data_IF_455984291069
#
_entry.id   IF_455984291069
#
_cell.length_a   1.000
_cell.length_b   1.000
_cell.length_c   1.000
_cell.angle_alpha   90.00
_cell.angle_beta   90.00
_cell.angle_gamma   90.00
#
_symmetry.space_group_name_H-M   'P 1'
#
loop_
_entity.id
_entity.type
_entity.pdbx_description
1 polymer ?
#
# COMPACT_ATOMS: atom_id res chain seq x y z
N UNK A 1 -23.39 -4.85 -5.80
CA UNK A 1 -24.39 -3.88 -6.12
C UNK A 1 -23.59 -2.55 -6.76
N UNK A 2 -23.83 -1.52 -7.03
CA UNK A 2 -22.70 -0.47 -7.74
C UNK A 2 -22.75 0.72 -6.86
N UNK A 3 -21.39 1.09 -6.93
CA UNK A 3 -21.27 2.77 -6.57
C UNK A 3 -21.73 3.49 -6.69
N UNK A 4 -22.45 4.27 -5.62
CA UNK A 4 -23.14 5.68 -6.35
C UNK A 4 -22.57 6.56 -6.56
N UNK A 5 -21.11 6.82 -6.28
CA UNK A 5 -20.09 7.43 -6.87
C UNK A 5 -19.02 7.20 -7.50
N UNK A 6 -18.47 6.31 -7.78
CA UNK A 6 -17.95 5.64 -9.00
C UNK A 6 -18.23 4.75 -10.33
N UNK A 7 -19.47 4.06 -9.69
CA UNK A 7 -20.27 3.33 -10.62
C UNK A 7 -19.46 1.71 -10.64
N UNK A 8 -18.85 1.35 -10.12
CA UNK A 8 -17.92 0.07 -9.96
C UNK A 8 -18.98 -0.65 -9.26
N UNK A 9 -18.27 -1.95 -9.06
CA UNK A 9 -19.16 -2.97 -8.65
C UNK A 9 -18.54 -2.67 -7.15
N UNK A 10 -19.39 -3.10 -6.08
CA UNK A 10 -19.45 -3.33 -4.51
C UNK A 10 -19.31 -4.72 -4.47
N UNK A 11 -18.27 -5.41 -3.43
CA UNK A 11 -18.55 -7.00 -2.49
C UNK A 11 -20.08 -6.64 -1.36
N UNK A 12 -20.45 -7.74 -1.95
CA UNK A 12 -21.42 -7.97 -0.65
C UNK A 12 -21.09 -7.38 0.85
N UNK A 13 -21.61 -7.12 1.70
CA UNK A 13 -21.44 -6.93 2.83
C UNK A 13 -20.19 -5.59 3.49
N UNK A 14 -19.68 -5.01 2.66
CA UNK A 14 -18.87 -3.93 3.02
C UNK A 14 -19.43 -2.39 2.81
N UNK A 15 -19.45 -1.91 4.25
CA UNK A 15 -19.80 -0.48 4.33
C UNK A 15 -19.03 0.35 3.48
N UNK A 16 -18.32 0.61 2.91
CA UNK A 16 -17.02 1.57 1.63
C UNK A 16 -16.89 0.96 0.44
N UNK A 17 -16.83 1.55 -0.30
CA UNK A 17 -17.25 0.97 -2.04
C UNK A 17 -15.22 0.98 -2.05
N UNK A 18 -14.65 -0.15 -1.81
CA UNK A 18 -13.40 -0.71 -2.01
C UNK A 18 -12.54 0.40 -3.18
N UNK A 19 -13.04 0.96 -4.61
CA UNK A 19 -12.22 1.78 -5.53
C UNK A 19 -12.38 3.13 -4.96
N UNK A 20 -13.41 3.60 -4.50
CA UNK A 20 -13.66 5.47 -4.35
C UNK A 20 -13.72 5.60 -3.17
N UNK A 21 -13.55 4.79 -2.06
CA UNK A 21 -13.99 5.07 -0.41
C UNK A 21 -15.33 5.76 -0.27
N UNK A 22 -16.55 5.51 -0.47
CA UNK A 22 -18.09 6.13 -0.81
C UNK A 22 -18.55 5.00 0.33
N UNK A 23 -18.93 5.80 1.35
CA UNK A 23 -20.09 5.00 2.40
C UNK A 23 -20.81 4.66 1.53
N UNK A 24 -21.10 2.95 1.18
CA UNK A 24 -22.80 2.55 1.03
C UNK A 24 -23.12 1.65 1.32
N UNK A 25 -22.84 1.35 2.63
CA UNK A 25 -24.15 1.07 3.70
C UNK A 25 -24.09 2.19 5.15
N UNK A 26 -24.99 2.39 5.77
CA UNK A 26 -24.76 2.84 7.06
C UNK A 26 -23.75 1.95 8.18
N UNK A 27 -23.25 2.84 8.95
CA UNK A 27 -22.51 1.92 10.49
C UNK A 27 -23.13 1.57 11.15
N UNK A 28 -24.28 1.70 10.97
CA UNK A 28 -25.32 0.84 11.83
C UNK A 28 -25.62 -0.78 11.12
N UNK A 29 -24.62 -1.22 10.80
CA UNK A 29 -25.25 -2.75 10.19
C UNK A 29 -25.86 -3.08 11.33
N UNK A 30 -26.73 -4.36 11.67
CA UNK A 30 -27.65 -4.86 12.34
C UNK A 30 -26.22 -5.52 13.61
N UNK A 31 -26.37 -4.67 15.01
CA UNK A 31 -25.32 -5.41 16.16
C UNK A 31 -24.76 -4.75 17.26
N UNK A 32 -25.24 -3.43 16.85
CA UNK A 32 -24.96 -2.31 18.09
C UNK A 32 -25.99 -1.91 18.74
N UNK A 33 -26.38 -2.17 19.62
CA UNK A 33 -27.50 -1.89 20.65
C UNK A 33 -26.52 -0.63 21.94
N UNK A 34 -25.98 0.16 21.99
CA UNK A 34 -26.25 0.81 22.77
C UNK A 34 -27.20 1.17 23.62
N UNK A 35 -26.81 0.21 24.77
CA UNK A 35 -27.77 1.04 25.89
C UNK A 35 -27.54 2.50 26.74
N UNK A 36 -28.84 3.30 25.87
CA UNK A 36 -29.04 4.74 26.38
C UNK A 36 -30.88 4.42 27.33
N UNK A 37 -30.01 4.95 28.46
CA UNK A 37 -30.84 5.05 29.76
C UNK A 37 -32.24 6.05 29.30
N UNK A 38 -33.66 5.46 30.06
CA UNK A 38 -34.90 5.76 29.88
C UNK A 38 -34.80 7.31 30.64
N UNK A 39 -35.97 8.42 30.54
CA UNK A 39 -36.85 8.40 31.48
C UNK A 39 -38.44 8.33 30.56
N UNK A 40 -39.31 8.32 30.45
CA UNK A 40 -40.47 8.01 30.74
C UNK A 40 -41.60 8.98 29.89
N UNK A 41 -42.85 8.29 29.74
CA UNK A 41 -44.10 9.18 29.42
C UNK A 41 -44.65 9.78 28.28
N UNK A 42 -45.58 9.76 27.46
CA UNK A 42 -46.99 9.09 27.05
C UNK A 42 -47.24 9.08 25.99
N UNK A 43 -47.84 8.00 25.62
CA UNK A 43 -49.81 7.58 25.34
C UNK A 43 -49.82 7.71 23.93
N UNK A 44 -50.91 7.76 22.79
CA UNK A 44 -51.08 6.04 21.79
C UNK A 44 -51.62 6.37 20.72
N UNK A 45 -51.75 5.62 19.94
CA UNK A 45 -52.55 5.24 18.78
C UNK A 45 -52.06 5.78 17.38
N UNK A 46 -51.96 4.86 16.19
CA UNK A 46 -52.79 4.07 15.31
C UNK A 46 -52.43 2.91 14.64
N UNK A 47 -53.19 1.63 14.86
CA UNK A 47 -53.29 0.51 14.05
C UNK A 47 -53.18 0.63 12.41
N UNK A 48 -52.50 -0.76 12.13
CA UNK A 48 -53.05 -1.22 10.78
C UNK A 48 -51.73 -1.52 9.76
N UNK A 49 -51.63 -3.37 9.11
CA UNK A 49 -51.33 -4.00 9.67
C UNK A 49 -50.59 -5.45 8.88
N UNK A 50 -49.98 -6.39 9.45
CA UNK A 50 -49.32 -7.33 9.20
C UNK A 50 -49.68 -7.69 7.61
N UNK A 51 -48.78 -8.04 6.55
CA UNK A 51 -48.46 -9.46 5.81
C UNK A 51 -47.33 -9.97 6.02
N UNK A 52 -47.33 -11.47 6.70
CA UNK A 52 -46.18 -12.15 6.60
C UNK A 52 -46.56 -13.16 5.40
N UNK A 53 -45.23 -13.34 4.95
CA UNK A 53 -45.03 -14.29 4.13
C UNK A 53 -44.27 -15.23 4.49
N UNK A 54 -44.64 -16.61 4.81
CA UNK A 54 -43.64 -17.47 5.16
C UNK A 54 -43.23 -17.83 3.66
N UNK A 55 -41.74 -18.44 3.71
CA UNK A 55 -40.91 -18.93 3.29
C UNK A 55 -39.95 -19.67 3.42
N UNK A 56 -40.54 -21.34 3.40
CA UNK A 56 -39.72 -22.34 4.32
C UNK A 56 -39.09 -23.04 3.13
N UNK A 57 -37.79 -22.67 3.02
CA UNK A 57 -36.90 -23.15 1.98
C UNK A 57 -36.47 -24.79 3.05
N UNK A 58 -36.84 -26.17 2.38
CA UNK A 58 -35.88 -27.07 2.27
C UNK A 58 -35.29 -27.21 2.04
N UNK A 59 -34.20 -27.44 2.43
CA UNK A 59 -32.56 -28.00 1.61
C UNK A 59 -32.51 -29.60 1.88
N UNK A 60 -32.41 -30.16 0.34
CA UNK A 60 -32.39 -31.52 0.66
C UNK A 60 -31.04 -31.43 -0.05
N UNK A 61 -29.72 -31.62 1.04
CA UNK A 61 -28.43 -32.16 0.63
C UNK A 61 -28.18 -33.94 -0.07
N UNK A 62 -27.83 -34.10 -1.27
CA UNK A 62 -27.39 -35.30 -1.70
C UNK A 62 -26.10 -35.24 -1.92
N UNK A 63 -25.63 -36.26 -1.60
CA UNK A 63 -23.81 -36.32 -1.14
C UNK A 63 -23.67 -37.63 -2.75
N UNK A 64 -23.18 -37.08 -3.83
CA UNK A 64 -22.50 -37.49 -5.17
C UNK A 64 -20.66 -38.02 -4.38
N UNK A 65 -20.50 -39.36 -4.08
CA UNK A 65 -19.33 -40.19 -4.19
C UNK A 65 -18.59 -39.81 -5.51
N UNK A 66 -17.62 -39.84 -5.81
CA UNK A 66 -17.03 -40.07 -7.02
C UNK A 66 -15.38 -40.74 -6.36
N UNK A 67 -14.81 -42.22 -6.55
CA UNK A 67 -14.26 -43.01 -6.49
C UNK A 67 -13.28 -42.73 -7.62
N UNK A 68 -11.98 -42.87 -7.73
CA UNK A 68 -10.45 -42.38 -8.56
C UNK A 68 -9.89 -43.72 -9.14
N UNK A 69 -8.98 -43.22 -9.99
CA UNK A 69 -8.19 -44.10 -10.71
C UNK A 69 -8.17 -44.77 -11.65
N UNK A 70 -7.06 -44.65 -12.63
CA UNK A 70 -6.24 -44.30 -13.04
C UNK A 70 -5.75 -44.03 -14.44
N UNK A 71 -4.70 -43.37 -15.06
CA UNK A 71 -4.67 -43.10 -16.73
C UNK A 71 -4.11 -43.90 -17.69
N UNK A 72 -4.25 -43.89 -18.72
CA UNK A 72 -3.68 -44.62 -19.80
C UNK A 72 -3.16 -43.86 -21.12
N UNK A 73 -1.92 -44.27 -21.61
CA UNK A 73 -1.19 -43.62 -22.64
C UNK A 73 -1.00 -43.54 -23.80
N UNK A 74 -0.53 -43.01 -24.80
CA UNK A 74 -0.39 -43.09 -26.12
C UNK A 74 -1.34 -42.86 -27.32
N UNK A 75 -1.56 -41.96 -28.25
CA UNK A 75 -0.47 -42.15 -29.44
C UNK A 75 -0.98 -40.75 -30.45
N UNK A 76 0.01 -40.80 -31.19
CA UNK A 76 0.48 -39.51 -32.38
C UNK A 76 -0.80 -39.80 -33.97
N UNK A 77 -0.77 -38.54 -34.29
CA UNK A 77 -1.34 -38.75 -35.52
C UNK A 77 -2.40 -37.05 -35.49
N UNK A 78 -1.85 -36.14 -36.50
CA UNK A 78 -0.77 -36.80 -37.88
C UNK A 78 -2.24 -36.60 -38.82
N UNK A 79 -2.49 -35.37 -39.21
CA UNK A 79 -3.51 -34.74 -40.27
C UNK A 79 -3.70 -33.23 -40.50
N UNK A 80 -3.00 -33.12 -41.39
CA UNK A 80 -3.29 -31.82 -42.74
C UNK A 80 -3.66 -32.14 -43.62
N UNK A 81 -4.54 -31.89 -44.45
CA UNK A 81 -4.46 -31.26 -45.19
C UNK A 81 -4.96 -29.92 -45.89
N UNK A 82 -4.64 -28.82 -46.63
CA UNK A 82 -4.78 -27.85 -47.81
C UNK A 82 -6.52 -28.08 -47.89
N UNK A 83 -7.21 -26.33 -48.59
CA UNK A 83 -7.54 -26.45 -49.75
C UNK A 83 -7.82 -24.98 -49.79
N UNK A 84 -6.99 -24.05 -50.41
CA UNK A 84 -7.56 -22.80 -51.60
C UNK A 84 -7.40 -21.61 -51.38
N UNK A 85 -6.86 -20.72 -52.48
CA UNK A 85 -6.57 -19.47 -52.59
C UNK A 85 -7.77 -19.08 -53.66
N UNK A 86 -8.71 -17.65 -53.21
CA UNK A 86 -8.88 -16.54 -54.11
C UNK A 86 -9.98 -15.35 -53.79
N UNK A 87 -9.74 -14.28 -54.17
CA UNK A 87 -10.34 -13.06 -54.01
C UNK A 87 -9.28 -11.53 -53.75
N UNK A 88 -9.31 -11.17 -55.04
CA UNK A 88 -8.52 -9.68 -55.43
C UNK A 88 -9.65 -8.70 -54.99
N UNK A 89 -9.40 -7.85 -54.65
CA UNK A 89 -10.09 -5.91 -55.04
C UNK A 89 -10.95 -5.80 -55.39
N UNK A 90 -11.14 -4.07 -54.94
CA UNK A 90 -10.95 -3.27 -55.27
C UNK A 90 -10.61 -1.88 -53.98
N UNK A 91 -9.68 -1.28 -54.52
CA UNK A 91 -9.02 0.33 -53.83
C UNK A 91 -10.28 1.04 -53.98
N UNK A 92 -10.17 2.15 -52.73
CA UNK A 92 -10.59 3.48 -52.85
C UNK A 92 -9.84 4.28 -51.87
N UNK A 93 -10.06 5.85 -52.17
CA UNK A 93 -8.55 6.78 -51.67
C UNK A 93 -9.15 7.76 -50.46
N UNK A 94 -7.55 8.36 -50.52
CA UNK A 94 -7.58 8.82 -48.87
C UNK A 94 -8.14 10.24 -49.39
N UNK A 95 -9.00 10.65 -48.16
CA UNK A 95 -9.92 12.05 -47.66
C UNK A 95 -8.90 12.80 -46.58
N UNK A 96 -8.13 13.21 -46.79
CA UNK A 96 -7.71 15.23 -46.44
C UNK A 96 -7.86 15.32 -44.79
N UNK A 97 -6.73 15.42 -44.30
CA UNK A 97 -6.32 16.42 -42.75
C UNK A 97 -7.47 17.72 -42.58
N UNK A 98 -7.96 17.96 -41.84
CA UNK A 98 -8.14 19.71 -41.32
C UNK A 98 -7.04 20.04 -40.67
N UNK A 99 -7.01 21.15 -40.41
CA UNK A 99 -5.78 22.24 -40.69
C UNK A 99 -5.56 22.75 -39.17
N UNK A 100 -4.17 23.37 -38.73
CA UNK A 100 -3.61 23.67 -37.44
C UNK A 100 -4.55 25.04 -37.56
N UNK A 101 -4.54 24.98 -36.14
CA UNK A 101 -5.06 26.52 -35.31
C UNK A 101 -3.79 26.45 -34.17
N UNK A 102 -3.83 27.94 -33.71
CA UNK A 102 -2.61 28.65 -33.20
C UNK A 102 -2.23 28.54 -31.43
N UNK A 103 -1.16 28.41 -31.41
CA UNK A 103 -0.47 28.45 -30.15
C UNK A 103 -0.79 29.81 -29.55
N UNK A 104 -0.76 30.35 -28.13
CA UNK A 104 -0.33 31.25 -27.92
C UNK A 104 -0.32 32.44 -27.56
N UNK A 105 -1.15 32.51 -26.19
CA UNK A 105 -1.20 33.66 -24.70
C UNK A 105 -1.47 32.77 -23.39
N UNK A 106 -0.71 32.26 -22.32
CA UNK A 106 -0.56 31.91 -21.27
C UNK A 106 0.64 31.64 -20.53
N UNK A 107 2.06 32.29 -21.62
CA UNK A 107 3.33 32.02 -20.47
C UNK A 107 3.29 33.27 -19.50
N UNK A 108 2.21 34.19 -19.58
CA UNK A 108 3.14 35.09 -18.82
C UNK A 108 2.07 35.28 -17.34
N UNK A 109 1.64 33.92 -17.16
CA UNK A 109 0.30 34.07 -15.84
C UNK A 109 1.09 33.25 -15.24
N UNK A 110 1.73 31.90 -15.25
CA UNK A 110 2.55 30.98 -14.50
C UNK A 110 3.98 31.76 -13.78
N UNK A 111 4.69 32.37 -14.51
CA UNK A 111 5.96 33.19 -13.96
C UNK A 111 5.74 34.10 -12.41
N UNK A 112 4.54 34.60 -12.51
CA UNK A 112 4.60 35.33 -11.32
C UNK A 112 3.48 34.68 -10.23
N UNK A 113 2.81 33.18 -10.99
CA UNK A 113 2.94 32.59 -9.15
C UNK A 113 3.77 32.18 -8.63
N UNK A 114 5.15 31.81 -9.22
CA UNK A 114 6.21 30.91 -8.82
C UNK A 114 7.26 31.61 -7.58
N UNK A 115 7.30 33.76 -8.21
CA UNK A 115 7.51 33.90 -7.45
C UNK A 115 7.06 34.04 -6.01
N UNK A 116 6.04 34.47 -5.85
CA UNK A 116 4.87 34.47 -4.98
C UNK A 116 4.89 32.76 -3.76
N UNK A 117 4.75 32.08 -4.49
CA UNK A 117 5.71 31.12 -3.68
C UNK A 117 6.67 30.64 -3.25
N UNK A 118 8.09 30.97 -3.72
CA UNK A 118 9.18 30.60 -3.20
C UNK A 118 9.46 31.60 -2.18
N UNK A 119 8.64 32.83 -1.93
CA UNK A 119 9.43 34.00 -0.82
C UNK A 119 8.17 33.32 0.54
N UNK A 120 7.15 32.81 0.14
CA UNK A 120 5.99 32.01 1.16
C UNK A 120 6.77 30.48 1.86
N UNK A 121 7.90 30.40 1.48
CA UNK A 121 8.23 28.51 1.73
C UNK A 121 9.11 28.97 2.96
N UNK A 122 9.92 30.48 3.22
CA UNK A 122 11.40 30.81 3.62
C UNK A 122 11.28 30.70 5.05
N UNK A 123 9.88 31.31 5.76
CA UNK A 123 9.52 31.39 6.72
C UNK A 123 8.88 30.22 7.81
N UNK A 124 9.07 29.34 7.26
CA UNK A 124 8.72 28.28 8.04
C UNK A 124 9.58 26.81 9.10
N UNK A 125 10.90 26.54 8.90
CA UNK A 125 11.75 25.86 9.25
C UNK A 125 12.71 26.27 9.97
N UNK A 126 12.55 27.01 11.03
CA UNK A 126 13.56 26.93 12.08
C UNK A 126 12.88 26.76 13.82
N UNK A 127 12.08 25.57 13.74
CA UNK A 127 11.90 25.08 15.22
C UNK A 127 11.33 23.82 14.87
N UNK A 128 12.82 23.24 15.40
CA UNK A 128 12.98 21.37 16.26
C UNK A 128 14.37 21.00 15.45
N UNK A 129 15.22 21.66 15.67
CA UNK A 129 16.59 20.74 16.22
C UNK A 129 17.73 21.35 16.87
N UNK A 130 17.72 21.27 18.34
CA UNK A 130 18.78 21.61 19.27
C UNK A 130 18.44 21.63 20.39
N UNK A 131 18.95 20.55 21.40
CA UNK A 131 19.53 20.40 22.50
C UNK A 131 19.98 19.20 22.97
N UNK A 132 21.20 18.48 23.67
CA UNK A 132 21.94 18.36 24.35
C UNK A 132 23.36 18.02 23.55
N UNK A 133 24.39 18.34 24.34
CA UNK A 133 24.61 18.72 25.87
C UNK A 133 26.07 18.89 25.65
N UNK A 134 26.67 20.18 26.69
CA UNK A 134 27.88 19.75 27.52
C UNK A 134 28.54 21.03 27.49
N UNK A 135 28.30 21.81 28.81
CA UNK A 135 29.35 22.41 29.52
C UNK A 135 30.47 22.72 29.50
N UNK A 136 30.42 24.01 29.78
CA UNK A 136 32.22 24.95 30.65
C UNK A 136 31.90 26.29 31.18
N UNK A 137 31.84 26.08 32.36
CA UNK A 137 31.43 27.52 32.85
C UNK A 137 33.11 28.33 32.78
N UNK A 138 32.67 29.31 33.39
CA UNK A 138 33.14 30.12 34.43
C UNK A 138 32.25 31.73 34.88
N UNK A 139 32.07 31.80 35.67
CA UNK A 139 31.63 32.28 36.79
C UNK A 139 31.32 34.09 36.10
N UNK A 140 30.23 34.70 37.51
CA UNK A 140 29.93 36.10 37.83
C UNK A 140 29.00 37.08 36.99
N UNK A 141 28.07 37.24 37.30
CA UNK A 141 27.23 38.79 37.88
C UNK A 141 26.01 38.51 38.13
N UNK A 142 25.53 39.16 39.14
CA UNK A 142 24.30 39.48 39.84
C UNK A 142 22.76 39.63 38.84
N UNK A 143 22.35 39.27 38.82
CA UNK A 143 20.91 39.34 39.03
C UNK A 143 19.76 38.76 39.92
N UNK A 144 18.98 39.56 40.92
CA UNK A 144 18.07 38.67 41.78
C UNK A 144 16.23 39.51 40.46
N UNK A 145 16.55 38.04 39.87
CA UNK A 145 14.44 38.48 40.35
C UNK A 145 13.54 37.19 40.12
N UNK A 146 13.28 36.69 41.28
CA UNK A 146 12.40 35.08 40.69
C UNK A 146 11.17 34.80 40.17
N UNK A 147 11.08 33.94 39.31
CA UNK A 147 10.17 33.99 38.59
C UNK A 147 9.54 32.24 39.04
N UNK A 148 8.30 32.90 40.16
CA UNK A 148 7.01 31.60 40.60
C UNK A 148 7.16 30.58 40.13
N UNK A 149 7.84 29.47 40.45
CA UNK A 149 7.95 27.91 40.26
C UNK A 149 6.72 27.73 40.26
N UNK A 150 5.76 27.70 38.74
CA UNK A 150 4.91 26.49 39.05
C UNK A 150 5.03 25.52 38.39
N UNK A 151 5.02 24.39 39.80
CA UNK A 151 5.42 23.00 39.33
C UNK A 151 4.49 22.22 38.73
N UNK A 152 4.07 22.22 37.32
CA UNK A 152 3.03 21.81 36.64
C UNK A 152 3.57 20.11 36.70
N UNK A 153 3.40 19.77 37.87
CA UNK A 153 3.98 18.36 37.31
C UNK A 153 2.76 17.43 37.01
N UNK A 154 3.08 17.06 35.86
CA UNK A 154 2.11 16.40 34.84
C UNK A 154 2.99 15.04 35.05
N UNK A 155 1.51 14.26 35.54
CA UNK A 155 1.60 12.83 35.21
C UNK A 155 2.51 12.62 33.67
N UNK A 156 3.58 11.42 34.50
CA UNK A 156 4.00 11.31 32.68
C UNK A 156 3.17 10.67 31.59
N UNK A 157 2.90 10.61 30.55
CA UNK A 157 1.95 10.50 29.67
C UNK A 157 2.20 8.98 28.97
N UNK A 158 1.48 8.16 29.27
CA UNK A 158 1.39 7.10 28.88
C UNK A 158 1.05 6.46 27.15
N UNK A 159 2.27 6.15 26.80
CA UNK A 159 2.00 6.22 25.26
C UNK A 159 2.71 4.80 24.88
N UNK A 160 2.19 4.48 23.72
CA UNK A 160 2.96 3.02 22.66
C UNK A 160 2.41 3.54 21.00
N UNK A 161 3.11 2.80 20.90
CA UNK A 161 3.67 3.12 19.23
C UNK A 161 3.36 1.40 18.64
N UNK A 162 2.66 1.17 17.75
CA UNK A 162 2.55 -0.22 16.78
C UNK A 162 3.10 -0.49 15.60
N UNK A 163 4.09 -1.23 15.15
CA UNK A 163 4.85 -1.11 13.85
C UNK A 163 4.91 -2.63 13.44
N UNK A 164 4.56 -2.44 12.10
CA UNK A 164 4.50 -3.39 10.79
C UNK A 164 5.78 -3.47 9.85
N UNK A 165 6.40 -4.40 10.03
CA UNK A 165 7.36 -4.89 9.18
C UNK A 165 7.36 -6.26 8.53
N UNK A 166 8.28 -6.52 7.37
CA UNK A 166 8.55 -7.69 6.83
C UNK A 166 9.48 -8.44 7.59
N UNK A 167 9.61 -9.73 7.91
CA UNK A 167 10.15 -10.98 8.89
C UNK A 167 10.98 -10.73 7.62
N UNK A 168 12.70 -10.90 8.02
CA UNK A 168 13.93 -11.04 7.49
C UNK A 168 14.02 -11.42 6.04
N UNK A 169 13.08 -12.88 6.00
CA UNK A 169 13.31 -13.89 5.01
C UNK A 169 11.96 -13.61 3.87
N UNK A 170 11.21 -12.64 4.01
CA UNK A 170 10.25 -12.13 2.90
C UNK A 170 9.79 -11.29 3.05
N UNK A 171 9.62 -10.68 1.76
CA UNK A 171 9.40 -9.03 1.85
C UNK A 171 7.86 -9.22 1.26
N UNK A 172 7.28 -7.88 1.47
CA UNK A 172 5.69 -8.31 1.23
C UNK A 172 4.56 -8.87 1.91
N UNK A 173 4.59 -8.99 3.34
CA UNK A 173 3.50 -9.67 3.87
C UNK A 173 3.38 -8.56 5.28
N UNK A 174 4.18 -7.49 5.68
CA UNK A 174 3.90 -6.97 7.32
C UNK A 174 3.38 -7.95 8.12
N UNK A 175 4.29 -8.67 8.73
CA UNK A 175 4.25 -9.81 9.17
C UNK A 175 4.84 -10.20 10.44
N UNK A 176 5.60 -8.91 10.64
CA UNK A 176 6.04 -8.72 11.74
C UNK A 176 5.38 -7.32 13.00
N UNK A 177 5.36 -7.59 13.62
CA UNK A 177 4.66 -7.06 14.61
C UNK A 177 5.60 -6.08 15.56
N UNK A 178 5.69 -4.76 16.16
CA UNK A 178 6.34 -4.87 17.25
C UNK A 178 5.28 -3.13 17.91
N UNK A 179 6.13 -3.50 19.18
CA UNK A 179 5.23 -2.52 20.18
C UNK A 179 6.21 -1.88 21.00
N UNK A 180 6.20 -0.80 21.08
CA UNK A 180 6.81 0.23 22.13
C UNK A 180 6.15 1.10 23.15
N UNK A 181 6.20 0.63 24.12
CA UNK A 181 5.01 1.50 25.27
C UNK A 181 6.11 2.17 26.45
N UNK A 182 6.02 3.36 26.22
CA UNK A 182 5.95 4.42 26.93
C UNK A 182 5.81 4.67 28.01
N UNK A 183 6.74 5.24 29.50
CA UNK A 183 5.58 5.56 30.61
C UNK A 183 5.16 4.55 31.75
N UNK A 184 5.22 3.42 31.00
CA UNK A 184 4.07 2.62 31.75
C UNK A 184 5.63 2.22 33.54
N UNK A 185 4.84 1.92 34.25
CA UNK A 185 5.55 1.24 35.85
C UNK A 185 6.31 0.16 35.31
N UNK A 186 6.61 -0.53 36.37
CA UNK A 186 7.00 -1.73 36.38
C UNK A 186 5.48 -2.49 37.25
N UNK A 187 4.97 -3.90 36.42
CA UNK A 187 3.89 -4.28 36.68
C UNK A 187 3.78 -4.54 38.05
N UNK A 188 3.39 -4.61 39.43
CA UNK A 188 2.54 -5.22 40.21
C UNK A 188 3.21 -6.60 40.71
N UNK A 189 3.94 -7.01 41.63
CA UNK A 189 4.45 -8.26 41.90
C UNK A 189 3.49 -9.79 40.80
N UNK A 190 4.14 -10.36 40.26
CA UNK A 190 2.43 -11.11 40.05
C UNK A 190 2.44 -10.93 38.99
N UNK A 191 1.93 -9.93 38.78
CA UNK A 191 1.16 -9.59 36.69
C UNK A 191 2.51 -8.77 36.04
N UNK A 192 2.13 -8.83 34.91
CA UNK A 192 2.70 -8.36 33.40
C UNK A 192 2.10 -7.98 32.28
N UNK A 193 2.35 -7.32 31.55
CA UNK A 193 1.78 -6.24 30.16
C UNK A 193 1.62 -7.02 29.24
N UNK A 194 0.27 -8.05 29.28
CA UNK A 194 0.03 -8.92 27.40
C UNK A 194 -0.30 -8.10 26.88
N UNK A 195 -0.17 -7.94 25.61
CA UNK A 195 -0.71 -7.56 23.77
C UNK A 195 -1.76 -8.08 23.15
N UNK A 196 -2.52 -7.74 22.60
CA UNK A 196 -3.92 -8.51 22.05
C UNK A 196 -3.92 -7.73 20.80
N UNK A 197 -4.06 -8.53 19.79
CA UNK A 197 -4.76 -8.16 18.46
C UNK A 197 -6.26 -8.43 18.45
N UNK A 198 -7.11 -7.92 18.47
CA UNK A 198 -8.40 -7.71 18.06
C UNK A 198 -8.91 -7.54 17.16
N UNK A 199 -10.31 -8.54 16.44
CA UNK A 199 -10.69 -7.79 15.22
C UNK A 199 -12.18 -7.63 15.36
N UNK A 200 -12.74 -6.11 16.32
CA UNK A 200 -13.78 -6.40 16.75
C UNK A 200 -14.63 -6.14 15.82
N UNK A 201 -15.24 -6.39 14.66
CA UNK A 201 -16.12 -7.13 13.88
C UNK A 201 -15.87 -8.40 13.69
N UNK A 202 -15.30 -8.92 14.64
CA UNK A 202 -15.58 -10.99 14.34
C UNK A 202 -14.76 -10.61 15.73
N UNK A 203 -15.51 -10.22 16.62
CA UNK A 203 -14.40 -10.93 18.41
C UNK A 203 -13.96 -11.98 19.20
N UNK A 204 -14.28 -12.97 17.70
CA UNK A 204 -13.95 -14.11 18.19
C UNK A 204 -12.51 -14.87 17.73
N UNK A 205 -12.35 -13.81 16.69
CA UNK A 205 -10.64 -13.49 16.22
C UNK A 205 -9.90 -12.32 17.11
N UNK A 206 -8.93 -13.25 17.84
CA UNK A 206 -8.47 -12.31 19.06
C UNK A 206 -6.86 -13.45 18.34
N UNK A 207 -5.88 -12.73 18.55
CA UNK A 207 -4.88 -12.79 18.54
C UNK A 207 -3.81 -12.55 19.65
N UNK A 208 -3.26 -13.58 20.36
CA UNK A 208 -2.60 -13.22 21.21
C UNK A 208 -0.90 -12.82 20.90
N UNK A 209 -0.69 -11.68 21.07
CA UNK A 209 0.95 -11.13 20.67
C UNK A 209 1.97 -11.52 21.88
N UNK A 210 1.83 -11.43 23.36
CA UNK A 210 2.47 -11.77 23.91
C UNK A 210 2.48 -10.89 25.16
N UNK A 211 3.53 -11.38 25.80
CA UNK A 211 4.18 -9.98 26.85
C UNK A 211 5.16 -9.09 26.83
N UNK A 212 4.86 -8.00 27.14
CA UNK A 212 5.90 -7.13 26.68
C UNK A 212 6.94 -7.19 27.79
N UNK A 213 8.07 -6.72 27.51
CA UNK A 213 9.44 -7.03 28.16
C UNK A 213 10.11 -5.49 28.48
N UNK A 214 10.70 -5.48 29.58
CA UNK A 214 11.24 -4.09 30.10
C UNK A 214 12.58 -4.22 29.69
N UNK A 215 12.61 -2.87 28.70
CA UNK A 215 14.28 -2.21 27.90
C UNK A 215 14.43 -1.10 28.88
N UNK A 216 14.07 -1.31 29.67
CA UNK A 216 14.44 0.38 30.78
C UNK A 216 14.13 1.95 30.63
N UNK A 217 13.37 2.37 28.76
CA UNK A 217 13.36 3.16 28.97
C UNK A 217 11.92 3.09 27.91
N UNK A 218 11.48 1.82 27.68
CA UNK A 218 9.88 1.03 27.39
C UNK A 218 9.68 -0.20 27.45
N UNK A 219 8.63 -0.50 27.84
CA UNK A 219 8.23 -2.05 27.45
C UNK A 219 7.99 -2.41 25.75
N UNK A 220 8.70 -3.48 25.48
CA UNK A 220 8.79 -3.63 23.86
C UNK A 220 8.19 -5.17 23.87
N UNK A 221 7.73 -5.57 22.98
CA UNK A 221 6.92 -6.33 22.27
C UNK A 221 7.67 -6.93 20.64
N UNK A 222 7.92 -7.52 20.63
CA UNK A 222 8.06 -8.01 18.31
C UNK A 222 7.53 -9.48 18.63
N UNK A 223 6.41 -9.53 17.84
CA UNK A 223 5.40 -10.66 17.53
C UNK A 223 6.12 -11.38 15.76
N UNK A 224 6.05 -12.45 15.75
CA UNK A 224 6.17 -12.99 14.23
C UNK A 224 4.97 -13.86 13.71
N UNK A 225 4.01 -13.30 13.20
CA UNK A 225 3.05 -14.03 12.15
C UNK A 225 3.29 -15.26 11.65
N UNK A 226 4.74 -15.66 11.54
CA UNK A 226 4.84 -16.30 10.52
C UNK A 226 4.54 -16.21 8.53
N UNK A 227 3.58 -16.65 7.97
CA UNK A 227 3.50 -16.13 6.85
C UNK A 227 1.95 -15.34 6.54
N UNK A 228 1.67 -14.90 7.60
CA UNK A 228 0.50 -14.02 7.75
C UNK A 228 0.75 -12.45 8.38
N UNK A 229 0.18 -12.35 6.75
CA UNK A 229 -0.17 -10.48 7.32
C UNK A 229 -1.08 -9.96 8.38
N UNK A 230 -0.22 -9.41 9.17
CA UNK A 230 -0.55 -9.06 10.48
C UNK A 230 -1.96 -7.93 10.65
N UNK A 231 -1.50 -7.06 9.34
CA UNK A 231 -2.46 -6.35 9.07
C UNK A 231 -4.03 -6.77 8.73
N UNK A 232 -4.45 -7.95 8.42
CA UNK A 232 -5.48 -8.50 8.18
C UNK A 232 -6.01 -9.22 9.43
N UNK A 233 -5.24 -9.25 10.55
CA UNK A 233 -5.80 -10.39 11.71
C UNK A 233 -6.35 -9.26 12.47
N UNK A 234 -6.76 -8.38 12.06
CA UNK A 234 -7.18 -7.60 13.64
C UNK A 234 -7.05 -6.13 13.44
N UNK A 235 -8.36 -4.96 14.11
CA UNK A 235 -8.18 -3.45 14.00
C UNK A 235 -8.32 -2.88 15.13
N UNK A 236 -8.15 -3.44 16.63
CA UNK A 236 -7.85 -2.87 17.40
C UNK A 236 -6.58 -3.75 18.24
N UNK A 237 -5.55 -2.57 19.04
CA UNK A 237 -5.00 -3.52 19.48
C UNK A 237 -4.99 -2.50 21.34
N UNK A 238 -4.73 -3.64 22.06
CA UNK A 238 -4.56 -3.78 23.55
C UNK A 238 -3.87 -4.28 24.77
N UNK A 239 -3.03 -3.23 25.27
CA UNK A 239 -2.36 -3.88 26.57
C UNK A 239 -3.08 -4.10 27.27
N UNK A 240 -2.68 -4.84 28.50
CA UNK A 240 -3.93 -5.73 29.48
C UNK A 240 -2.44 -5.53 30.41
N UNK A 241 -2.97 -5.55 32.09
CA UNK A 241 -2.36 -6.19 32.70
C UNK A 241 -2.93 -7.71 33.18
N UNK A 242 -2.00 -8.13 33.57
CA UNK A 242 -2.70 -9.47 33.45
C UNK A 242 -1.84 -10.57 34.64
N UNK A 243 -2.27 -11.57 34.91
CA UNK A 243 -1.61 -12.26 35.78
C UNK A 243 -1.82 -13.40 34.99
N UNK A 244 -0.55 -14.27 35.39
CA UNK A 244 -0.16 -15.48 34.72
C UNK A 244 0.16 -15.42 33.56
N UNK A 245 0.09 -16.95 32.45
CA UNK A 245 -0.45 -16.62 31.06
C UNK A 245 -1.67 -16.90 30.69
N UNK A 246 -2.57 -15.92 30.65
CA UNK A 246 -3.86 -16.30 30.28
C UNK A 246 -4.06 -16.07 28.44
N UNK A 247 -5.01 -16.96 28.32
CA UNK A 247 -5.46 -16.79 26.97
C UNK A 247 -6.22 -16.01 26.24
N UNK A 248 -7.12 -15.31 27.08
CA UNK A 248 -7.77 -13.90 26.15
C UNK A 248 -7.40 -12.77 27.49
N UNK A 249 -7.93 -11.82 27.39
CA UNK A 249 -7.90 -10.50 27.96
C UNK A 249 -8.67 -10.32 29.18
N UNK A 250 -8.24 -10.66 30.85
CA UNK A 250 -9.56 -10.39 31.26
C UNK A 250 -8.80 -9.51 32.50
N UNK A 251 -7.91 -8.46 32.66
CA UNK A 251 -6.71 -8.04 33.25
C UNK A 251 -7.54 -6.80 32.82
N UNK A 252 -6.46 -5.38 33.78
CA UNK A 252 -7.27 -3.78 33.55
C UNK A 252 -6.66 -3.48 31.94
N UNK A 253 -7.35 -2.73 30.95
CA UNK A 253 -6.87 -2.20 29.94
C UNK A 253 -5.92 -0.99 30.08
N UNK A 254 -4.52 -0.90 29.94
CA UNK A 254 -3.77 0.34 30.35
C UNK A 254 -3.25 0.93 29.22
N UNK A 255 -2.99 0.43 27.91
CA UNK A 255 -3.18 0.93 26.71
C UNK A 255 -4.19 0.67 25.54
N UNK A 256 -5.03 1.42 24.47
CA UNK A 256 -5.56 0.94 23.69
C UNK A 256 -5.66 1.83 22.58
N UNK A 257 -5.77 0.98 21.39
CA UNK A 257 -5.87 1.85 19.90
C UNK A 257 -6.69 1.18 18.85
N UNK A 258 -7.25 1.40 18.58
CA UNK A 258 -8.03 1.12 17.30
C UNK A 258 -7.78 1.75 15.62
N UNK A 259 -7.87 1.15 14.83
CA UNK A 259 -7.56 1.81 13.05
C UNK A 259 -8.59 2.60 12.93
N UNK A 260 -8.68 3.85 12.25
CA UNK A 260 -9.36 4.46 12.11
C UNK A 260 -10.07 4.21 10.60
N UNK A 261 -11.28 3.73 10.82
CA UNK A 261 -12.24 2.64 9.94
C UNK A 261 -11.62 3.08 8.39
N UNK A 262 -12.59 4.50 8.30
CA UNK A 262 -12.32 4.76 6.94
C UNK A 262 -11.21 5.26 5.70
N UNK A 263 -10.08 5.69 6.75
CA UNK A 263 -8.51 5.70 5.81
C UNK A 263 -8.34 4.27 6.20
N UNK A 264 -8.14 3.40 7.12
CA UNK A 264 -7.69 2.30 7.11
C UNK A 264 -8.11 1.07 6.09
N UNK A 265 -9.10 0.92 5.63
CA UNK A 265 -9.43 0.19 4.07
C UNK A 265 -8.51 0.59 2.80
N UNK A 266 -8.44 1.78 3.47
CA UNK A 266 -7.75 2.18 2.13
C UNK A 266 -5.84 1.91 2.27
N UNK A 267 -5.48 1.59 3.40
CA UNK A 267 -4.20 1.17 3.80
C UNK A 267 -4.51 -0.07 4.24
N UNK A 268 -5.38 -1.04 3.86
CA UNK A 268 -5.43 -2.81 3.43
C UNK A 268 -5.51 -2.48 2.54
N UNK A 269 -6.03 -2.08 1.25
CA UNK A 269 -5.59 -1.96 -0.49
C UNK A 269 -4.34 -1.85 -0.68
N UNK A 270 -3.76 -0.64 0.22
CA UNK A 270 -2.17 -0.86 -0.18
C UNK A 270 -0.75 -1.92 0.34
N UNK A 271 -1.27 -2.72 1.43
CA UNK A 271 -0.55 -3.33 2.11
C UNK A 271 -1.23 -4.79 2.34
N UNK A 272 -2.30 -5.14 1.99
CA UNK A 272 -2.84 -6.17 2.29
C UNK A 272 -3.60 -6.87 0.95
N UNK A 273 -4.41 -6.45 -0.02
CA UNK A 273 -4.92 -6.95 -0.97
C UNK A 273 -5.72 -6.13 -1.37
N UNK A 274 -5.80 -5.65 -3.04
CA UNK A 274 -6.82 -5.54 -3.79
C UNK A 274 -7.49 -5.98 -4.79
N UNK A 275 -8.56 -5.89 -5.16
CA UNK A 275 -9.48 -6.78 -5.67
C UNK A 275 -9.21 -7.14 -7.23
N UNK A 276 -8.56 -6.06 -7.86
CA UNK A 276 -8.62 -6.60 -9.15
C UNK A 276 -6.69 -6.60 -9.63
N UNK A 277 -6.22 -6.67 -8.66
CA UNK A 277 -4.68 -7.32 -9.02
C UNK A 277 -4.81 -8.76 -9.12
N UNK A 278 -3.44 -9.37 -9.79
CA UNK A 278 -3.35 -10.42 -9.68
C UNK A 278 -3.31 -11.31 -8.35
N UNK A 279 -4.10 -12.03 -8.28
CA UNK A 279 -4.02 -12.69 -7.15
C UNK A 279 -4.13 -12.25 -5.81
N UNK A 280 -5.00 -11.20 -6.24
CA UNK A 280 -5.93 -9.66 -4.71
C UNK A 280 -4.72 -9.77 -4.52
N UNK A 281 -3.19 -9.13 -4.66
CA UNK A 281 -2.34 -8.93 -3.99
C UNK A 281 -2.44 -7.80 -3.73
N UNK A 282 -1.53 -7.17 -2.49
CA UNK A 282 -1.89 -5.85 -2.56
C UNK A 282 -1.14 -4.72 -3.09
N UNK A 283 -1.98 -3.51 -3.81
CA UNK A 283 -1.05 -2.69 -4.71
C UNK A 283 0.47 -2.40 -4.57
N UNK A 284 1.18 -1.98 -3.11
CA UNK A 284 2.76 -1.86 -3.16
C UNK A 284 3.39 -3.01 -3.07
N UNK A 285 2.92 -4.28 -2.28
CA UNK A 285 3.58 -5.76 -2.61
C UNK A 285 3.76 -6.24 -3.82
N UNK A 286 2.70 -5.50 -5.20
CA UNK A 286 2.54 -5.84 -6.50
C UNK A 286 3.25 -4.86 -7.19
N UNK A 287 3.93 -3.26 -6.64
CA UNK A 287 4.46 -2.73 -7.26
C UNK A 287 6.16 -2.85 -7.04
N UNK A 288 6.39 -3.05 -5.80
CA UNK A 288 7.44 -3.48 -5.30
C UNK A 288 8.05 -5.04 -6.38
N UNK A 289 7.09 -6.10 -6.46
CA UNK A 289 7.39 -6.90 -7.13
C UNK A 289 7.82 -6.95 -8.71
N UNK A 290 6.70 -6.48 -9.23
CA UNK A 290 7.05 -5.68 -10.19
C UNK A 290 8.13 -4.86 -10.86
N UNK A 291 8.67 -4.09 -10.21
CA UNK A 291 9.83 -3.28 -10.36
C UNK A 291 10.81 -3.89 -9.94
N UNK A 292 11.44 -4.67 -9.06
CA UNK A 292 12.07 -5.84 -8.81
C UNK A 292 12.52 -6.55 -10.17
N UNK A 293 11.72 -7.30 -11.01
CA UNK A 293 11.07 -7.95 -12.16
C UNK A 293 11.66 -7.09 -13.24
N UNK A 294 11.29 -5.92 -13.62
CA UNK A 294 11.71 -4.17 -14.25
C UNK A 294 13.43 -4.46 -14.20
N UNK A 295 13.51 -4.41 -12.79
CA UNK A 295 15.54 -3.93 -12.81
C UNK A 295 16.14 -5.30 -13.32
N UNK A 296 15.46 -6.55 -12.93
CA UNK A 296 15.93 -7.71 -13.12
C UNK A 296 15.92 -7.84 -15.16
N UNK A 297 15.03 -7.19 -15.31
CA UNK A 297 15.21 -7.35 -17.10
C UNK A 297 16.09 -6.23 -17.89
N UNK A 298 16.52 -5.25 -17.00
CA UNK A 298 17.35 -4.25 -17.25
C UNK A 298 18.56 -4.73 -17.02
N UNK A 299 18.75 -5.80 -16.12
CA UNK A 299 20.21 -6.39 -15.74
C UNK A 299 20.22 -7.44 -17.19
N UNK A 300 19.57 -8.05 -17.65
CA UNK A 300 19.63 -9.07 -18.65
C UNK A 300 19.74 -8.31 -19.56
N UNK A 301 19.28 -7.16 -20.16
CA UNK A 301 19.53 -5.99 -21.16
C UNK A 301 21.11 -5.60 -21.36
N UNK A 302 21.84 -5.07 -19.72
CA UNK A 302 23.26 -4.85 -20.12
C UNK A 302 24.08 -5.55 -20.31
N UNK A 303 23.63 -7.10 -19.66
CA UNK A 303 24.20 -8.45 -19.86
C UNK A 303 24.34 -9.28 -21.63
N UNK A 304 23.42 -8.60 -22.24
CA UNK A 304 23.24 -8.86 -24.23
C UNK A 304 24.61 -8.56 -24.62
N UNK A 305 25.52 -8.10 -24.51
CA UNK A 305 26.69 -7.56 -24.77
C UNK A 305 26.75 -7.81 -26.52
N UNK A 306 25.66 -7.02 -26.74
CA UNK A 306 25.54 -6.58 -28.27
C UNK A 306 24.52 -7.45 -28.98
N UNK A 307 24.45 -8.46 -28.21
CA UNK A 307 23.22 -9.56 -29.11
C UNK A 307 22.22 -8.76 -29.27
N UNK A 308 21.62 -8.66 -30.28
CA UNK A 308 20.14 -7.76 -30.48
C UNK A 308 19.05 -8.70 -30.49
N UNK A 309 19.55 -10.34 -30.53
CA UNK A 309 18.13 -10.94 -29.98
C UNK A 309 18.18 -10.73 -28.84
N UNK A 310 18.76 -10.86 -27.90
CA UNK A 310 18.94 -10.75 -26.40
C UNK A 310 17.98 -9.40 -26.14
N UNK A 311 18.83 -8.20 -26.42
CA UNK A 311 18.57 -7.18 -26.16
C UNK A 311 17.20 -6.89 -26.51
N UNK A 312 16.05 -7.30 -27.73
CA UNK A 312 14.96 -7.17 -27.94
C UNK A 312 13.85 -8.14 -27.08
N UNK A 313 14.39 -8.91 -26.36
CA UNK A 313 13.88 -9.95 -25.77
C UNK A 313 13.65 -9.06 -24.41
N UNK A 314 14.94 -8.70 -23.92
CA UNK A 314 14.37 -7.98 -22.55
C UNK A 314 13.79 -6.51 -22.84
N UNK A 315 14.09 -5.49 -24.04
CA UNK A 315 13.26 -4.66 -24.15
C UNK A 315 11.56 -5.17 -24.14
N UNK A 316 11.42 -5.98 -24.51
CA UNK A 316 9.99 -6.24 -24.98
C UNK A 316 9.23 -6.80 -23.32
N UNK A 317 10.33 -7.60 -22.72
CA UNK A 317 10.13 -7.88 -21.32
C UNK A 317 9.73 -6.72 -20.46
N UNK A 318 10.84 -5.79 -20.27
CA UNK A 318 10.39 -4.20 -19.65
C UNK A 318 9.15 -3.63 -20.34
N UNK A 319 8.77 -3.71 -21.32
CA UNK A 319 7.62 -3.23 -21.86
C UNK A 319 6.46 -3.61 -21.15
N UNK A 320 6.51 -5.34 -21.11
CA UNK A 320 5.34 -5.70 -20.73
C UNK A 320 5.48 -5.78 -19.45
N UNK A 321 6.12 -5.74 -18.59
CA UNK A 321 5.94 -5.14 -17.55
C UNK A 321 5.65 -3.74 -17.34
N UNK A 322 6.00 -3.42 -17.79
CA UNK A 322 5.51 -1.50 -17.94
C UNK A 322 4.13 -1.13 -18.07
N UNK A 323 3.59 -1.90 -18.84
CA UNK A 323 2.47 -1.61 -19.33
C UNK A 323 1.00 -2.63 -19.20
N UNK A 324 1.73 -3.95 -18.82
CA UNK A 324 1.19 -4.99 -18.51
C UNK A 324 0.06 -5.71 -19.64
N UNK A 325 -0.65 -6.60 -19.23
CA UNK A 325 -1.30 -7.55 -20.62
C UNK A 325 -2.45 -6.45 -21.35
N UNK A 326 -2.78 -5.60 -21.33
CA UNK A 326 -3.90 -4.78 -21.69
C UNK A 326 -2.76 -3.44 -22.11
N UNK A 327 -1.58 -3.23 -22.27
CA UNK A 327 -0.88 -2.23 -22.73
C UNK A 327 -1.07 -2.29 -24.67
N UNK A 328 -0.56 -1.36 -24.85
CA UNK A 328 -0.34 -1.04 -26.62
C UNK A 328 0.54 -2.03 -26.87
N UNK A 329 1.78 -1.58 -26.47
CA UNK A 329 2.73 -2.35 -26.39
C UNK A 329 3.19 -4.07 -26.62
N UNK A 330 2.24 -4.49 -25.61
CA UNK A 330 2.62 -5.91 -24.67
C UNK A 330 2.48 -6.78 -25.97
N UNK A 331 3.44 -7.71 -26.13
CA UNK A 331 3.73 -8.49 -27.04
C UNK A 331 4.08 -10.04 -26.07
N UNK A 332 3.41 -11.28 -26.53
CA UNK A 332 3.62 -12.51 -25.62
C UNK A 332 5.54 -12.43 -26.22
N UNK A 333 6.25 -13.03 -25.35
CA UNK A 333 8.17 -13.04 -25.24
C UNK A 333 7.76 -14.13 -26.80
N UNK A 334 8.76 -14.17 -27.63
CA UNK A 334 9.14 -15.31 -28.27
C UNK A 334 10.00 -16.53 -27.84
N UNK A 335 9.75 -17.71 -28.28
CA UNK A 335 9.64 -18.74 -27.20
C UNK A 335 11.49 -19.17 -27.46
N UNK A 336 12.38 -18.13 -28.62
CA UNK A 336 14.09 -18.02 -28.53
C UNK A 336 14.00 -17.45 -27.14
N UNK A 337 13.29 -16.30 -26.61
CA UNK A 337 13.76 -15.49 -25.55
C UNK A 337 14.07 -16.17 -24.15
N UNK A 338 13.25 -17.38 -24.08
CA UNK A 338 13.57 -18.51 -22.98
C UNK A 338 14.95 -19.32 -23.21
N UNK A 339 15.66 -19.44 -23.90
CA UNK A 339 16.83 -19.52 -24.16
C UNK A 339 18.15 -18.28 -23.72
N UNK A 340 17.98 -17.48 -23.63
CA UNK A 340 18.63 -16.17 -23.50
C UNK A 340 18.25 -16.02 -21.46
N UNK A 341 17.42 -16.94 -20.67
CA UNK A 341 16.75 -16.62 -19.37
C UNK A 341 15.69 -15.73 -19.38
N UNK A 342 15.45 -15.06 -20.71
CA UNK A 342 14.46 -13.82 -20.34
C UNK A 342 13.28 -14.66 -20.78
N UNK A 343 12.17 -14.77 -19.38
CA UNK A 343 11.00 -15.17 -19.71
C UNK A 343 10.32 -14.42 -18.42
N UNK A 344 10.79 -13.27 -18.14
CA UNK A 344 9.77 -12.20 -16.90
C UNK A 344 9.00 -11.49 -18.07
N UNK A 345 7.94 -11.52 -18.07
CA UNK A 345 6.98 -10.74 -18.42
C UNK A 345 5.91 -9.91 -17.84
N UNK A 346 6.17 -9.88 -16.32
CA UNK A 346 5.50 -9.06 -15.56
C UNK A 346 4.45 -10.39 -15.11
N UNK A 347 2.95 -9.56 -13.62
CA UNK A 347 1.96 -10.42 -13.57
C UNK A 347 1.07 -9.74 -14.92
N UNK A 348 1.02 -9.36 -15.67
CA UNK A 348 0.20 -8.69 -16.26
C UNK A 348 -0.43 -7.74 -15.96
N UNK A 349 -0.70 -7.42 -14.76
CA UNK A 349 -1.43 -5.94 -14.31
C UNK A 349 -0.33 -4.71 -14.93
N UNK A 350 0.80 -4.42 -14.67
CA UNK A 350 1.60 -3.03 -14.87
C UNK A 350 1.88 -1.92 -13.97
N UNK A 351 3.02 -1.63 -14.45
CA UNK A 351 3.22 -0.28 -13.60
C UNK A 351 2.67 1.12 -13.93
N UNK A 352 2.40 0.94 -15.45
CA UNK A 352 1.78 2.55 -15.72
C UNK A 352 -0.17 3.01 -16.14
N UNK A 353 -0.04 3.71 -16.08
CA UNK A 353 -1.65 3.78 -16.53
C UNK A 353 -2.34 3.99 -15.69
N UNK A 354 -3.86 4.51 -15.42
CA UNK A 354 -4.87 4.86 -14.84
C UNK A 354 -4.72 3.90 -14.08
N UNK A 355 -5.32 2.55 -13.78
CA UNK A 355 -5.68 1.04 -13.37
C UNK A 355 -4.81 0.41 -12.93
N UNK A 356 -3.58 0.84 -13.05
CA UNK A 356 -2.32 -0.33 -12.80
C UNK A 356 -1.52 0.41 -11.61
N UNK A 357 -0.42 -0.52 -10.91
CA UNK A 357 0.19 -0.25 -9.67
C UNK A 357 0.13 1.05 -9.06
N UNK A 358 1.48 1.96 -9.96
CA UNK A 358 1.63 3.46 -9.75
C UNK A 358 0.52 4.12 -8.80
N UNK A 359 -0.92 4.07 -10.10
CA UNK A 359 -1.18 5.07 -9.97
C UNK A 359 -2.46 4.28 -8.88
N UNK A 360 -2.58 3.72 -8.78
CA UNK A 360 -3.89 3.22 -7.68
C UNK A 360 -3.25 2.81 -6.23
N UNK A 361 -1.68 3.00 -6.41
CA UNK A 361 -1.15 3.26 -5.06
C UNK A 361 -1.20 4.42 -4.56
N UNK A 362 -1.02 5.88 -5.50
CA UNK A 362 -1.40 7.12 -5.60
C UNK A 362 -2.47 7.32 -4.89
N UNK A 363 -3.58 6.92 -5.40
CA UNK A 363 -4.89 6.79 -5.49
C UNK A 363 -5.45 6.92 -3.98
N UNK A 364 -5.31 5.53 -3.58
CA UNK A 364 -5.28 4.79 -2.42
C UNK A 364 -4.30 5.53 -0.97
N UNK A 365 -3.05 6.25 -1.04
CA UNK A 365 -2.81 6.82 -0.33
C UNK A 365 -3.21 7.95 0.31
N UNK A 366 -3.84 8.50 -1.47
CA UNK A 366 -4.53 10.15 -1.16
C UNK A 366 -6.12 9.58 -0.46
N UNK A 367 -6.55 8.89 -0.92
CA UNK A 367 -8.29 8.34 -0.39
C UNK A 367 -7.98 8.28 1.69
N UNK A 368 -6.66 7.64 2.17
CA UNK A 368 -6.11 7.33 3.09
C UNK A 368 -6.04 8.67 3.90
N UNK A 369 -5.32 9.60 3.59
CA UNK A 369 -4.94 10.81 4.18
C UNK A 369 -5.80 11.78 3.64
N UNK A 370 -6.76 11.57 3.02
CA UNK A 370 -8.23 12.34 3.26
C UNK A 370 -9.34 11.73 3.86
N UNK A 371 -9.48 11.19 3.99
CA UNK A 371 -10.49 10.10 4.96
C UNK A 371 -10.58 11.42 6.50
N UNK A 372 -11.64 11.05 6.67
CA UNK A 372 -12.35 12.40 7.75
C UNK A 372 -11.44 11.70 8.95
N UNK A 373 -11.03 10.33 9.18
CA UNK A 373 -10.44 9.75 10.50
C UNK A 373 -9.18 9.95 10.49
N UNK A 374 -8.13 9.77 9.28
CA UNK A 374 -7.49 10.17 9.20
C UNK A 374 -6.19 10.74 10.12
N UNK A 375 -5.03 9.85 10.77
CA UNK A 375 -4.38 10.08 11.88
C UNK A 375 -2.89 10.76 11.50
N UNK A 376 -2.61 11.71 11.92
CA UNK A 376 -0.66 12.22 11.29
C UNK A 376 -0.07 11.36 10.61
N UNK A 377 0.22 9.94 11.46
CA UNK A 377 0.79 9.11 10.86
C UNK A 377 0.41 8.84 9.28
N UNK A 378 -0.79 8.64 9.21
CA UNK A 378 -1.29 8.00 7.95
C UNK A 378 -1.11 9.07 6.79
N UNK A 379 -1.36 10.65 7.01
CA UNK A 379 -1.00 11.70 6.18
C UNK A 379 0.15 12.27 5.92
N UNK A 380 1.26 12.09 6.83
CA UNK A 380 2.72 12.03 7.05
C UNK A 380 3.32 10.89 5.71
N UNK A 381 2.80 9.91 5.71
CA UNK A 381 3.69 8.72 5.14
C UNK A 381 2.76 8.59 3.50
N UNK A 382 1.46 8.82 4.20
CA UNK A 382 0.80 9.03 2.36
C UNK A 382 1.48 10.36 1.76
N UNK A 383 1.59 11.23 1.75
CA UNK A 383 2.79 12.41 1.86
C UNK A 383 3.73 11.98 0.91
N UNK A 384 4.87 10.91 1.97
CA UNK A 384 6.10 10.45 1.40
C UNK A 384 6.05 8.74 0.36
N UNK A 385 4.87 8.34 0.26
CA UNK A 385 4.65 7.76 -0.95
C UNK A 385 3.75 8.18 -1.78
N UNK A 386 3.25 9.28 -2.21
CA UNK A 386 3.21 9.95 -3.03
C UNK A 386 4.17 10.68 -3.69
N UNK A 387 5.24 11.21 -3.31
CA UNK A 387 6.44 11.51 -3.73
C UNK A 387 7.07 10.63 -4.47
N UNK A 388 7.25 9.38 -3.98
CA UNK A 388 7.79 7.98 -4.62
C UNK A 388 6.95 7.82 -6.10
N UNK A 389 5.88 7.35 -5.70
CA UNK A 389 4.68 7.12 -7.20
C UNK A 389 5.05 8.21 -7.89
N UNK A 390 4.54 9.35 -7.74
CA UNK A 390 3.60 10.50 -8.18
C UNK A 390 4.85 11.18 -9.19
N UNK A 391 6.21 11.39 -8.39
CA UNK A 391 7.21 12.32 -8.95
C UNK A 391 8.45 11.49 -9.77
N UNK A 392 8.53 9.91 -8.31
CA UNK A 392 9.91 9.41 -9.23
C UNK A 392 9.64 8.44 -10.37
N UNK A 393 9.02 7.42 -9.71
CA UNK A 393 8.69 5.71 -10.20
C UNK A 393 7.72 6.40 -11.58
N UNK A 394 6.62 6.92 -11.58
CA UNK A 394 5.79 7.69 -12.65
C UNK A 394 6.70 7.93 -13.74
N UNK A 395 7.45 9.02 -13.62
CA UNK A 395 9.00 9.64 -14.62
C UNK A 395 9.78 8.38 -14.97
N UNK A 396 10.48 7.83 -14.35
CA UNK A 396 11.65 6.62 -14.39
C UNK A 396 11.01 5.79 -15.09
N UNK A 397 9.83 4.89 -14.95
CA UNK A 397 9.48 3.95 -15.54
C UNK A 397 8.90 4.59 -17.02
N UNK A 398 8.38 5.72 -17.13
CA UNK A 398 7.94 5.89 -17.95
C UNK A 398 8.97 6.48 -19.28
N UNK A 399 10.08 6.53 -18.50
CA UNK A 399 11.30 6.80 -19.46
C UNK A 399 12.13 5.29 -19.56
N UNK A 400 11.94 4.58 -18.91
CA UNK A 400 12.62 2.98 -19.23
C UNK A 400 11.68 2.20 -20.35
N UNK A 401 10.01 2.62 -20.64
CA UNK A 401 8.93 1.81 -20.96
C UNK A 401 9.08 2.78 -22.83
N UNK A 402 9.87 4.01 -22.95
CA UNK A 402 10.29 4.79 -24.34
C UNK A 402 11.19 4.60 -24.65
N UNK A 403 12.62 3.93 -23.73
CA UNK A 403 13.36 3.66 -24.58
C UNK A 403 13.67 2.35 -25.00
N UNK A 404 13.09 1.38 -24.02
CA UNK A 404 13.16 0.09 -24.19
C UNK A 404 11.72 -0.03 -26.10
N UNK A 405 10.28 0.60 -26.07
CA UNK A 405 10.39 0.86 -27.29
C UNK A 405 11.70 0.95 -28.71
N UNK A 406 12.25 2.28 -28.18
CA UNK A 406 13.60 2.70 -28.97
C UNK A 406 14.32 1.35 -29.64
N UNK A 407 14.85 0.80 -28.63
CA UNK A 407 15.75 -0.85 -29.07
C UNK A 407 14.71 -1.81 -29.22
N UNK A 408 13.64 -1.92 -29.36
CA UNK A 408 13.49 -3.01 -30.55
C UNK A 408 13.44 -2.84 -31.68
N UNK A 409 13.37 -0.98 -32.18
CA UNK A 409 13.73 -0.71 -33.63
C UNK A 409 15.15 -0.95 -33.78
N UNK A 410 15.91 0.02 -32.56
CA UNK A 410 17.29 -0.06 -32.55
C UNK A 410 18.33 -0.45 -31.54
N UNK A 411 18.08 -1.57 -31.42
CA UNK A 411 19.20 -2.34 -30.79
C UNK A 411 20.51 -2.35 -30.14
N UNK A 412 21.02 -1.55 -31.27
CA UNK A 412 22.64 -1.21 -31.01
C UNK A 412 23.35 0.08 -29.98
N UNK A 413 21.75 0.58 -29.54
CA UNK A 413 21.84 2.17 -28.76
C UNK A 413 22.18 1.84 -27.40
N UNK A 414 23.66 1.80 -27.08
CA UNK A 414 24.21 1.85 -25.86
C UNK A 414 23.88 2.69 -24.66
N UNK A 415 23.54 4.31 -25.03
CA UNK A 415 23.08 5.01 -24.65
C UNK A 415 21.61 4.67 -23.86
N UNK A 416 20.41 4.10 -24.37
CA UNK A 416 19.37 3.87 -23.75
C UNK A 416 19.90 2.79 -22.99
N UNK A 417 20.33 1.94 -23.40
CA UNK A 417 20.18 0.83 -22.70
C UNK A 417 21.01 1.08 -21.68
N UNK A 418 22.26 1.78 -21.19
CA UNK A 418 22.69 2.05 -19.85
C UNK A 418 21.31 3.43 -19.12
N UNK A 419 20.67 4.55 -19.79
CA UNK A 419 19.57 4.41 -19.30
C UNK A 419 18.13 3.52 -18.31
N UNK A 420 18.13 2.89 -19.39
CA UNK A 420 17.27 1.66 -18.66
C UNK A 420 17.86 1.33 -17.90
N UNK A 421 19.08 1.01 -17.71
CA UNK A 421 19.37 0.14 -16.15
C UNK A 421 19.54 1.18 -15.20
N UNK A 422 20.13 2.42 -15.10
CA UNK A 422 20.26 2.69 -14.12
C UNK A 422 18.64 3.85 -13.88
N UNK A 423 17.83 3.77 -14.67
CA UNK A 423 16.39 4.39 -14.32
C UNK A 423 15.65 2.87 -13.57
N UNK A 424 15.62 1.76 -13.63
CA UNK A 424 15.40 0.42 -12.91
C UNK A 424 15.90 0.26 -11.86
N UNK A 425 16.97 0.58 -11.81
CA UNK A 425 18.02 0.38 -10.54
C UNK A 425 17.32 1.57 -9.49
N UNK A 426 17.26 2.73 -9.51
CA UNK A 426 16.28 3.72 -9.20
C UNK A 426 14.93 3.87 -8.93
N UNK A 427 14.13 3.04 -9.98
CA UNK A 427 12.59 2.83 -9.53
C UNK A 427 12.57 1.43 -8.41
N UNK A 428 13.73 0.69 -8.36
CA UNK A 428 13.61 0.00 -7.43
C UNK A 428 14.00 0.35 -6.33
N UNK A 429 15.42 0.41 -5.81
CA UNK A 429 16.06 0.52 -4.76
C UNK A 429 15.96 2.20 -4.44
N UNK A 430 15.65 3.13 -5.11
CA UNK A 430 15.73 4.43 -4.89
C UNK A 430 16.98 4.85 -5.15
N UNK A 431 17.69 6.33 -4.80
CA UNK A 431 18.94 6.98 -5.15
C UNK A 431 19.11 8.06 -3.98
N UNK A 432 20.32 7.62 -3.29
CA UNK A 432 20.65 8.70 -2.98
C UNK A 432 21.51 10.24 -3.67
N UNK A 433 20.53 11.39 -3.87
CA UNK A 433 21.07 12.15 -4.56
C UNK A 433 21.58 13.19 -4.09
N UNK A 434 21.36 13.39 -3.03
CA UNK A 434 21.92 14.55 -2.17
C UNK A 434 23.68 13.94 -1.48
N UNK A 435 23.54 12.63 -1.08
CA UNK A 435 24.88 12.08 -0.63
C UNK A 435 25.33 12.02 1.29
N UNK A 436 23.89 12.30 1.29
CA UNK A 436 23.74 11.84 2.60
C UNK A 436 23.60 10.49 3.41
N UNK A 437 23.63 9.41 2.40
CA UNK A 437 23.70 8.05 2.58
C UNK A 437 22.57 7.52 2.92
N UNK A 438 21.60 8.34 3.01
CA UNK A 438 19.98 7.59 2.63
C UNK A 438 19.07 7.92 1.26
N UNK A 439 18.16 7.01 1.18
CA UNK A 439 17.34 7.49 0.25
C UNK A 439 16.07 7.35 0.94
N UNK A 440 16.17 9.17 0.89
CA UNK A 440 14.76 9.93 1.67
C UNK A 440 13.30 9.65 0.74
N UNK A 441 12.05 9.69 1.26
CA UNK A 441 11.10 10.32 0.50
C UNK A 441 10.93 11.88 -0.15
N UNK A 442 11.66 12.13 -0.77
CA UNK A 442 12.40 13.55 -1.52
C UNK A 442 12.07 12.97 -2.91
N UNK A 443 11.89 13.89 -3.93
CA UNK A 443 11.74 14.08 -4.98
C UNK A 443 13.27 14.37 -5.99
N UNK A 444 13.18 12.76 -6.28
CA UNK A 444 14.51 12.32 -7.32
C UNK A 444 14.94 11.20 -6.30
N UNK A 445 14.65 10.82 -5.42
CA UNK A 445 15.15 9.69 -4.57
C UNK A 445 14.37 8.77 -4.43
N UNK A 446 12.57 8.84 -4.33
CA UNK A 446 12.28 7.62 -3.87
C UNK A 446 11.72 6.15 -4.86
N UNK A 447 12.32 5.08 -4.51
CA UNK A 447 12.21 4.42 -5.51
C UNK A 447 11.18 3.28 -4.55
N UNK A 448 10.34 2.02 -5.18
CA UNK A 448 9.50 1.41 -4.77
C UNK A 448 9.52 0.64 -3.54
N UNK A 449 10.94 0.56 -2.75
CA UNK A 449 11.11 -0.02 -1.57
C UNK A 449 10.78 1.41 -0.69
N UNK A 450 11.13 2.32 -0.87
CA UNK A 450 10.73 3.92 -0.41
C UNK A 450 9.09 3.95 -0.17
N UNK A 451 8.29 3.64 -1.16
CA UNK A 451 7.02 3.52 -1.33
C UNK A 451 7.00 2.66 -0.69
N UNK A 452 7.02 1.18 -0.64
CA UNK A 452 6.59 -0.18 0.26
C UNK A 452 6.55 0.22 1.88
N UNK A 453 7.45 0.83 2.15
CA UNK A 453 7.81 1.21 3.54
C UNK A 453 6.96 2.20 4.36
N UNK A 454 6.55 3.02 2.96
CA UNK A 454 5.96 4.10 3.38
C UNK A 454 4.48 3.75 4.10
N UNK A 455 4.35 2.42 3.08
CA UNK A 455 3.18 1.92 3.16
C UNK A 455 3.01 1.18 4.71
N UNK A 456 3.73 0.81 4.73
CA UNK A 456 3.76 0.03 6.25
C UNK A 456 4.20 0.96 7.72
N UNK A 457 4.49 1.91 7.25
CA UNK A 457 4.39 3.10 8.28
C UNK A 457 2.74 3.67 8.27
N UNK A 458 2.06 4.24 7.51
CA UNK A 458 1.16 4.58 7.23
C UNK A 458 -0.04 3.30 8.42
N UNK A 459 0.70 1.99 8.19
CA UNK A 459 -0.21 1.16 9.40
C UNK A 459 0.39 0.95 10.46
N UNK A 460 1.34 2.40 11.24
CA UNK A 460 1.21 2.52 12.55
C UNK A 460 0.10 2.70 13.38
N UNK A 461 -0.23 1.85 14.67
CA UNK A 461 -1.33 2.45 15.05
C UNK A 461 -0.49 3.59 16.84
N UNK A 462 -0.84 4.63 17.03
CA UNK A 462 -0.89 4.98 18.32
C UNK A 462 -1.83 4.57 19.19
N UNK A 463 -0.89 4.13 20.30
CA UNK A 463 -2.04 3.75 21.91
C UNK A 463 -1.71 5.08 22.49
N UNK A 464 -3.03 5.04 23.69
CA UNK A 464 -3.05 5.91 24.02
C UNK A 464 -4.12 5.38 25.27
N UNK A 465 -3.70 5.68 27.06
CA UNK A 465 -4.49 5.38 27.98
C UNK A 465 -5.64 5.49 27.68
#
# INVERSE_FOLDING_TARGET
MFCSRCNMPIEEGIVFCGNCGNQVAPLNAPGATLSAADPTELRPADSYPRNSVDVSYKTQYTPQQVSGAPPSSLRSGGYQPDFMANGVSPVTPPTAMPPLSKRSTYIAFIATLLVVLIVAVSAGTFALLNHNSNNSSPSNAQNNNAPNATTGSGAPVITGLVSFNDSHDVQGLSNTLTIKASGLKAPPAGFQYHAWLIDVTNEEKLTRLGVLTDQGQAFVLTFKGGLTNLLGAGNKLTITQEQGDPLIPVGTVVLSGTFPPQSFVHVKHLMLAFPSTPHQQALLVGLLDQTQKLNTSALLLKGANGNRSVIRCAAQSIIDIAEGAQGGHYQQLPFGCGKANINEIGDGFGLLGDSHYIKLALAHAALAANSPDATPLIKTHASHLAVATKEDLLSWISTIEQDAEALLNNPDDAAKIQEIVTLADHAYNGVDLDNDEQIDPVKGEAGAKTAYLHGQLMASLQLTQ
#
